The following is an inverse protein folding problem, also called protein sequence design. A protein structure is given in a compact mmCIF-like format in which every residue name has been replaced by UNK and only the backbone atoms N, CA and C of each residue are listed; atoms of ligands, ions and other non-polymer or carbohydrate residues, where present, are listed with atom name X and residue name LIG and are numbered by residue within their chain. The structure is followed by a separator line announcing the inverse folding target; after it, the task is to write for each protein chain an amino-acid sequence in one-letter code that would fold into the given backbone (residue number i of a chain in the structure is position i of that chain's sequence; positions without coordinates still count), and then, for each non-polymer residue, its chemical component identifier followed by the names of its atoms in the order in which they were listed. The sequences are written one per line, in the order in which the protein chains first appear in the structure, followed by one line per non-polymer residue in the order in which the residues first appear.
data_IF_130361890705
#
_entry.id   IF_130361890705
#
_cell.length_a   1.000
_cell.length_b   1.000
_cell.length_c   1.000
_cell.angle_alpha   90.00
_cell.angle_beta   90.00
_cell.angle_gamma   90.00
#
_symmetry.space_group_name_H-M   'P 1'
#
loop_
_entity.id
_entity.type
_entity.pdbx_description
1 polymer ?
#
# COMPACT_ATOMS: atom_id res chain seq x y z
N UNK A 1 20.41 -21.13 39.49
CA UNK A 1 19.65 -20.23 38.35
C UNK A 1 21.29 -19.78 37.67
N UNK A 2 21.34 -20.21 36.32
CA UNK A 2 22.32 -19.91 35.25
C UNK A 2 21.75 -18.19 35.17
N UNK A 3 23.02 -17.48 34.91
CA UNK A 3 22.97 -16.43 33.90
C UNK A 3 21.84 -16.39 32.71
N UNK A 4 22.00 -17.51 32.42
CA UNK A 4 21.57 -17.77 30.81
C UNK A 4 19.91 -17.39 30.92
N UNK A 5 19.61 -18.60 32.13
CA UNK A 5 17.95 -18.53 32.72
C UNK A 5 17.14 -17.43 32.73
N UNK A 6 17.87 -16.61 33.18
CA UNK A 6 17.58 -15.20 33.79
C UNK A 6 17.30 -14.30 32.84
N UNK A 7 18.88 -14.43 31.42
CA UNK A 7 18.11 -13.45 30.27
C UNK A 7 17.00 -14.50 29.04
N UNK A 8 16.66 -15.37 29.54
CA UNK A 8 15.71 -15.89 28.55
C UNK A 8 14.50 -15.92 29.19
N UNK A 9 14.18 -15.84 30.45
CA UNK A 9 13.62 -15.41 31.40
C UNK A 9 12.82 -13.88 30.84
N UNK A 10 14.30 -13.20 31.33
CA UNK A 10 13.98 -11.38 30.84
C UNK A 10 13.72 -11.52 29.07
N UNK A 11 13.97 -11.84 28.30
CA UNK A 11 13.75 -11.74 26.97
C UNK A 11 12.19 -12.24 26.74
N UNK A 12 11.49 -13.67 27.47
CA UNK A 12 10.41 -14.26 27.57
C UNK A 12 9.09 -13.32 28.23
N UNK A 13 10.04 -12.77 29.17
CA UNK A 13 8.79 -11.29 29.93
C UNK A 13 8.68 -10.26 29.01
N UNK A 14 9.72 -9.84 27.83
CA UNK A 14 9.88 -8.84 27.38
C UNK A 14 8.96 -8.79 26.13
N UNK A 15 8.70 -10.26 25.65
CA UNK A 15 8.29 -10.56 24.72
C UNK A 15 6.73 -10.59 24.91
N UNK A 16 6.39 -10.95 25.85
CA UNK A 16 4.86 -10.87 26.43
C UNK A 16 4.46 -9.79 26.97
N UNK A 17 5.40 -8.53 27.50
CA UNK A 17 5.01 -7.32 27.61
C UNK A 17 4.82 -6.88 26.37
N UNK A 18 5.43 -6.90 25.36
CA UNK A 18 4.99 -6.40 24.55
C UNK A 18 3.79 -6.61 23.24
N UNK A 19 3.35 -8.27 23.25
CA UNK A 19 2.55 -8.70 23.25
C UNK A 19 1.25 -7.82 23.26
N UNK A 20 1.10 -8.02 24.95
CA UNK A 20 0.24 -7.30 25.65
C UNK A 20 -0.41 -6.11 24.95
N UNK A 21 0.85 -4.97 25.00
CA UNK A 21 1.04 -4.02 24.74
C UNK A 21 0.10 -3.54 23.52
N UNK A 22 0.48 -4.59 22.43
CA UNK A 22 -0.14 -4.63 21.46
C UNK A 22 -1.73 -4.76 21.19
N UNK A 23 -1.56 -6.18 22.03
CA UNK A 23 -3.21 -6.35 22.57
C UNK A 23 -4.16 -5.00 23.11
N UNK A 24 -3.62 -4.29 23.81
CA UNK A 24 -4.20 -3.50 24.86
C UNK A 24 -4.38 -1.90 23.09
N UNK A 25 -3.62 -1.87 22.77
CA UNK A 25 -3.91 -0.60 21.51
C UNK A 25 -5.24 -1.17 20.65
N UNK A 26 -5.13 -2.28 20.21
CA UNK A 26 -5.80 -3.33 19.40
C UNK A 26 -7.23 -3.12 20.37
N UNK A 27 -7.66 -2.78 21.75
CA UNK A 27 -8.65 -2.97 21.80
C UNK A 27 -9.18 -1.34 22.01
N UNK A 28 -8.31 -0.47 22.77
CA UNK A 28 -8.28 1.21 22.20
C UNK A 28 -8.67 1.27 20.74
N UNK A 29 -8.30 1.55 19.34
CA UNK A 29 -9.03 1.04 18.55
C UNK A 29 -10.20 0.49 18.44
N UNK A 30 -10.35 -0.43 18.63
CA UNK A 30 -11.40 -0.87 18.62
C UNK A 30 -12.58 -0.47 19.38
N UNK A 31 -12.67 0.27 20.45
CA UNK A 31 -13.57 0.91 21.72
C UNK A 31 -13.67 2.21 20.59
N UNK A 32 -12.58 3.00 20.27
CA UNK A 32 -12.80 4.14 19.43
C UNK A 32 -13.52 4.06 18.35
N UNK A 33 -13.45 3.20 17.45
CA UNK A 33 -14.23 2.80 16.04
C UNK A 33 -15.39 2.45 16.82
N UNK A 34 -16.05 1.68 17.82
CA UNK A 34 -17.22 1.59 18.26
C UNK A 34 -17.93 2.58 18.89
N UNK A 35 -17.12 3.72 19.53
CA UNK A 35 -18.08 4.97 19.67
C UNK A 35 -17.98 5.63 18.64
N UNK A 36 -17.40 5.77 17.43
CA UNK A 36 -17.61 6.25 15.81
C UNK A 36 -18.89 5.62 15.53
N UNK A 37 -18.99 4.46 15.53
CA UNK A 37 -19.99 4.11 14.74
C UNK A 37 -21.56 4.17 15.75
N UNK A 38 -21.47 4.17 17.06
CA UNK A 38 -22.65 4.60 17.57
C UNK A 38 -22.72 5.83 17.68
N UNK A 39 -21.59 6.89 17.24
CA UNK A 39 -22.42 8.41 16.72
C UNK A 39 -22.42 8.23 15.62
N UNK A 40 -22.47 7.79 14.66
CA UNK A 40 -22.89 7.69 12.95
C UNK A 40 -24.44 7.15 12.91
N UNK A 41 -24.58 6.12 13.91
CA UNK A 41 -26.08 5.80 14.22
C UNK A 41 -27.28 6.64 14.42
N UNK A 42 -26.46 6.79 16.04
CA UNK A 42 -27.06 8.56 16.17
C UNK A 42 -27.78 9.34 15.12
N UNK A 43 -26.44 9.99 14.44
CA UNK A 43 -26.75 10.54 13.00
C UNK A 43 -27.81 10.37 12.18
N UNK A 44 -27.89 9.29 11.78
CA UNK A 44 -28.76 8.51 10.95
C UNK A 44 -29.73 8.46 10.96
N UNK A 45 -30.46 7.88 12.32
CA UNK A 45 -31.63 7.91 12.95
C UNK A 45 -32.12 9.32 13.44
N UNK A 46 -31.15 10.72 14.07
CA UNK A 46 -31.69 11.65 14.08
C UNK A 46 -32.34 12.35 12.84
N UNK A 47 -31.61 12.33 11.63
CA UNK A 47 -31.99 12.25 10.06
C UNK A 47 -33.21 11.91 9.67
N UNK A 48 -33.25 10.48 9.81
CA UNK A 48 -34.00 9.29 9.12
C UNK A 48 -35.54 9.29 9.86
N UNK A 49 -35.72 9.22 11.45
CA UNK A 49 -36.35 9.40 12.16
C UNK A 49 -38.07 10.31 11.73
N UNK A 50 -37.19 11.94 11.88
CA UNK A 50 -38.61 12.90 11.89
C UNK A 50 -38.84 13.10 10.14
N UNK A 51 -37.98 12.27 8.69
CA UNK A 51 -38.47 12.06 7.80
C UNK A 51 -39.32 11.14 8.00
N UNK A 52 -39.19 10.22 8.36
CA UNK A 52 -40.48 8.92 8.60
C UNK A 52 -41.65 9.45 8.93
N UNK A 53 -41.26 9.81 10.55
CA UNK A 53 -42.59 10.66 11.17
C UNK A 53 -43.32 11.27 10.19
N UNK A 54 -42.80 12.20 9.69
CA UNK A 54 -43.57 13.52 8.42
C UNK A 54 -44.32 12.31 7.44
N UNK A 55 -43.27 11.63 6.85
CA UNK A 55 -44.36 10.87 5.88
C UNK A 55 -45.66 9.85 6.10
N UNK A 56 -45.39 9.55 7.31
CA UNK A 56 -46.27 8.60 8.15
C UNK A 56 -47.60 9.76 8.56
N UNK A 57 -47.05 10.79 9.14
CA UNK A 57 -48.31 12.07 9.46
C UNK A 57 -49.12 12.02 8.06
N UNK A 58 -48.55 12.69 7.07
CA UNK A 58 -49.29 12.68 5.45
C UNK A 58 -49.99 12.22 4.99
N UNK A 59 -49.28 10.46 5.35
CA UNK A 59 -50.38 9.11 4.86
C UNK A 59 -51.43 9.33 5.51
N UNK A 60 -51.50 9.45 7.32
CA UNK A 60 -52.50 9.73 8.13
C UNK A 60 -53.79 10.82 7.68
N UNK A 61 -53.16 11.81 6.87
CA UNK A 61 -54.01 12.85 6.67
C UNK A 61 -54.61 12.25 5.57
N UNK A 62 -54.01 11.35 4.73
CA UNK A 62 -54.73 11.08 3.19
C UNK A 62 -55.65 9.86 3.81
N UNK A 63 -55.43 8.96 4.83
CA UNK A 63 -56.12 8.06 5.07
C UNK A 63 -57.60 8.74 6.10
N UNK A 64 -57.23 9.87 6.74
CA UNK A 64 -58.31 10.72 7.24
C UNK A 64 -59.46 10.95 6.21
N UNK A 65 -59.24 11.53 5.07
CA UNK A 65 -59.76 12.53 4.09
C UNK A 65 -59.91 10.90 3.16
N UNK A 66 -60.15 9.71 3.50
CA UNK A 66 -61.09 8.84 2.40
C UNK A 66 -60.14 8.64 0.96
N UNK A 67 -58.82 9.28 0.88
CA UNK A 67 -58.31 9.80 -0.28
C UNK A 67 -57.16 8.34 -0.54
N UNK A 68 -58.12 7.16 -1.26
CA UNK A 68 -56.91 5.46 -0.88
C UNK A 68 -55.99 5.53 -2.27
N UNK A 69 -56.48 5.94 -3.47
CA UNK A 69 -56.23 5.85 -4.84
C UNK A 69 -55.32 6.95 -5.21
N UNK A 70 -54.69 8.23 -4.49
CA UNK A 70 -54.06 9.02 -5.00
C UNK A 70 -52.71 8.00 -5.09
N UNK A 71 -51.82 8.39 -6.29
CA UNK A 71 -50.74 7.95 -6.71
C UNK A 71 -49.61 8.26 -5.89
N UNK A 72 -49.70 9.41 -5.33
CA UNK A 72 -48.75 10.41 -4.26
C UNK A 72 -48.81 9.55 -2.53
N UNK A 73 -49.81 9.03 -2.13
CA UNK A 73 -49.79 8.20 -1.35
C UNK A 73 -49.25 7.00 -1.76
N UNK A 74 -49.41 6.11 -2.94
CA UNK A 74 -48.03 4.86 -2.94
C UNK A 74 -46.82 5.34 -2.82
N UNK A 75 -46.45 6.20 -3.44
CA UNK A 75 -44.78 6.71 -3.32
C UNK A 75 -44.36 7.21 -2.01
N UNK A 76 -45.49 7.61 -1.02
CA UNK A 76 -44.79 8.36 0.11
C UNK A 76 -45.08 6.66 1.09
N UNK A 77 -45.91 5.99 0.79
CA UNK A 77 -46.11 4.42 1.82
C UNK A 77 -44.87 3.80 0.94
N UNK A 78 -44.01 3.30 -0.10
CA UNK A 78 -42.82 3.09 -0.37
C UNK A 78 -41.77 3.94 0.28
N UNK A 79 -41.65 5.26 0.14
CA UNK A 79 -40.95 5.79 0.42
C UNK A 79 -40.79 5.44 2.53
N UNK A 80 -41.69 5.40 2.90
CA UNK A 80 -41.65 5.24 4.61
C UNK A 80 -40.88 3.68 4.33
N UNK A 81 -41.41 2.72 3.63
CA UNK A 81 -40.88 1.49 3.87
C UNK A 81 -39.57 1.28 3.04
N UNK A 82 -38.67 2.38 2.19
CA UNK A 82 -36.97 2.27 2.17
C UNK A 82 -36.67 2.57 3.64
N UNK A 83 -37.21 4.20 4.16
CA UNK A 83 -36.53 4.94 5.00
C UNK A 83 -36.67 3.91 6.27
N UNK A 84 -38.04 3.20 6.56
CA UNK A 84 -37.66 1.86 7.75
C UNK A 84 -36.39 0.81 7.73
N UNK A 85 -36.50 0.43 6.15
CA UNK A 85 -35.29 -0.21 5.86
C UNK A 85 -34.06 -0.21 6.22
N UNK A 86 -32.91 1.23 5.62
CA UNK A 86 -32.40 2.21 5.93
C UNK A 86 -32.20 2.19 7.54
N UNK A 87 -33.12 2.59 8.19
CA UNK A 87 -33.22 2.62 9.91
C UNK A 87 -32.51 1.19 10.30
N UNK A 88 -33.30 0.29 9.90
CA UNK A 88 -32.93 -0.87 10.52
C UNK A 88 -31.46 -1.52 9.81
N UNK A 89 -31.22 -0.81 8.85
CA UNK A 89 -29.80 -1.10 8.17
C UNK A 89 -28.73 0.05 8.67
N UNK A 90 -28.85 0.76 9.36
CA UNK A 90 -28.35 1.60 10.26
C UNK A 90 -27.02 1.72 10.68
N UNK A 91 -27.27 0.18 11.63
CA UNK A 91 -25.86 0.02 11.59
C UNK A 91 -24.88 -0.60 10.97
N UNK A 92 -25.36 -1.38 10.03
CA UNK A 92 -24.20 -1.92 9.18
C UNK A 92 -23.90 -0.48 8.07
N UNK A 93 -24.62 0.84 7.67
CA UNK A 93 -24.43 1.60 6.79
C UNK A 93 -23.21 2.77 7.27
N UNK A 94 -23.57 2.74 9.38
CA UNK A 94 -22.65 3.61 9.66
C UNK A 94 -21.26 2.75 9.88
N UNK A 95 -20.99 1.14 10.25
CA UNK A 95 -19.97 0.93 10.32
C UNK A 95 -18.82 0.71 9.06
N UNK A 96 -19.40 0.66 7.83
CA UNK A 96 -19.27 1.25 6.43
C UNK A 96 -18.71 2.06 6.07
N UNK A 97 -19.11 3.50 6.59
CA UNK A 97 -19.19 5.09 6.58
C UNK A 97 -17.39 5.13 7.59
N UNK A 98 -17.70 4.68 8.69
CA UNK A 98 -16.35 4.94 9.62
C UNK A 98 -14.86 4.25 9.07
N UNK A 99 -15.50 2.93 8.38
CA UNK A 99 -14.49 2.10 8.01
C UNK A 99 -13.51 2.47 6.55
N UNK A 100 -14.76 3.08 5.40
CA UNK A 100 -14.35 4.23 4.32
C UNK A 100 -13.55 5.23 5.23
N UNK A 101 -13.69 6.03 5.98
CA UNK A 101 -13.18 6.96 6.49
C UNK A 101 -11.67 6.86 7.42
N UNK A 102 -11.66 5.39 8.07
CA UNK A 102 -10.44 5.02 8.21
C UNK A 102 -9.47 4.73 7.15
N UNK A 103 -9.71 3.64 6.49
CA UNK A 103 -9.03 3.74 5.21
C UNK A 103 -8.49 4.80 4.45
N UNK A 104 -9.32 5.88 4.01
CA UNK A 104 -8.97 6.78 3.58
C UNK A 104 -8.13 7.39 4.46
N UNK A 105 -8.08 7.72 5.95
CA UNK A 105 -7.23 8.20 6.22
C UNK A 105 -5.84 7.14 6.28
N UNK A 106 -5.76 5.82 6.60
CA UNK A 106 -4.20 5.12 6.28
C UNK A 106 -4.08 5.33 5.10
N UNK A 107 -4.92 5.07 3.93
CA UNK A 107 -4.12 5.49 2.56
C UNK A 107 -3.16 6.70 2.35
N UNK A 108 -3.88 7.51 3.23
CA UNK A 108 -3.07 8.95 3.74
C UNK A 108 -1.94 8.78 4.10
N UNK A 109 -1.92 7.99 5.32
CA UNK A 109 -0.62 7.76 6.42
C UNK A 109 0.83 7.22 5.10
N UNK A 110 0.31 6.51 4.53
CA UNK A 110 0.76 5.20 3.68
C UNK A 110 1.81 6.60 2.82
N UNK A 111 0.78 6.95 1.92
CA UNK A 111 0.93 7.95 0.77
C UNK A 111 2.49 8.96 1.50
N UNK A 112 2.03 9.48 2.81
CA UNK A 112 3.05 10.42 3.19
C UNK A 112 4.38 9.64 3.85
N UNK A 113 3.95 8.35 4.06
CA UNK A 113 5.45 7.91 4.44
C UNK A 113 6.54 7.40 3.29
N UNK A 114 5.39 7.19 1.92
CA UNK A 114 6.07 6.75 1.01
C UNK A 114 6.87 7.72 0.27
N UNK A 115 6.23 8.80 0.18
CA UNK A 115 6.69 10.25 -0.59
C UNK A 115 7.69 10.42 0.41
N UNK A 116 7.80 10.43 1.86
CA UNK A 116 8.71 10.78 2.60
C UNK A 116 10.32 9.94 2.31
N UNK A 117 9.98 8.53 2.62
CA UNK A 117 11.17 7.54 1.64
C UNK A 117 11.49 7.60 0.53
N UNK A 118 10.78 8.26 -0.12
CA UNK A 118 10.94 8.39 -1.92
C UNK A 118 12.17 9.87 -2.14
N UNK A 119 11.47 11.17 -1.18
CA UNK A 119 12.50 12.07 -0.72
C UNK A 119 13.75 11.79 0.02
N UNK A 120 13.72 11.10 0.87
CA UNK A 120 15.38 10.67 1.31
C UNK A 120 15.89 9.76 0.23
N UNK A 121 15.23 9.33 -0.53
CA UNK A 121 15.82 8.11 -1.46
C UNK A 121 16.36 9.06 -2.73
N UNK A 122 15.76 10.19 -2.94
CA UNK A 122 15.97 11.15 -3.86
C UNK A 122 17.65 11.91 -3.57
N UNK A 123 17.21 12.54 -2.08
CA UNK A 123 18.84 13.05 -1.34
C UNK A 123 19.85 12.75 -1.47
N UNK A 124 19.83 10.74 -1.01
CA UNK A 124 20.85 9.65 -1.23
C UNK A 124 21.13 10.03 -2.82
N UNK A 125 20.73 9.36 -3.33
CA UNK A 125 20.80 9.44 -4.68
C UNK A 125 21.71 10.49 -5.19
N UNK A 126 21.16 12.06 -5.09
CA UNK A 126 21.97 13.19 -5.39
C UNK A 126 23.33 13.10 -4.89
N UNK A 127 23.24 12.85 -3.51
CA UNK A 127 24.95 12.94 -3.14
C UNK A 127 25.53 11.55 -3.29
N UNK A 128 25.07 10.68 -4.11
CA UNK A 128 25.94 9.20 -4.73
C UNK A 128 26.64 9.77 -5.61
N UNK A 129 25.47 10.52 -6.89
CA UNK A 129 25.53 10.81 -8.25
C UNK A 129 26.71 11.95 -8.00
N UNK A 130 26.91 13.02 -6.51
CA UNK A 130 27.86 13.94 -6.86
C UNK A 130 29.39 13.20 -6.45
N UNK A 131 28.82 11.92 -5.05
CA UNK A 131 30.40 11.72 -5.02
C UNK A 131 30.97 10.66 -6.31
N UNK A 132 30.04 10.08 -7.35
CA UNK A 132 30.48 9.64 -8.35
C UNK A 132 31.09 10.49 -9.34
N UNK A 133 30.80 11.77 -9.44
CA UNK A 133 31.35 12.70 -10.57
C UNK A 133 32.86 13.20 -9.64
N UNK A 134 32.44 13.11 -8.56
CA UNK A 134 34.14 13.75 -7.85
C UNK A 134 34.60 12.62 -7.79
N UNK A 135 34.94 11.24 -7.91
CA UNK A 135 35.47 9.49 -8.22
C UNK A 135 36.12 9.94 -9.24
N UNK A 136 35.56 10.46 -10.46
CA UNK A 136 36.14 10.72 -11.85
C UNK A 136 37.57 10.70 -12.20
N UNK A 137 38.49 10.09 -12.30
CA UNK A 137 40.07 10.72 -12.45
C UNK A 137 40.49 10.94 -14.28
N UNK A 138 39.36 10.42 -14.98
CA UNK A 138 39.79 10.94 -16.30
C UNK A 138 38.69 11.27 -17.48
N UNK A 139 38.77 12.18 -18.01
CA UNK A 139 37.97 13.08 -19.24
C UNK A 139 37.15 12.34 -19.59
N UNK A 140 37.22 11.32 -20.24
CA UNK A 140 35.92 10.54 -20.63
C UNK A 140 35.61 9.33 -19.43
N UNK A 141 36.01 8.62 -18.28
CA UNK A 141 35.33 8.33 -17.24
C UNK A 141 34.04 9.83 -16.84
N UNK A 142 34.22 10.96 -16.72
CA UNK A 142 33.85 12.02 -16.20
C UNK A 142 33.07 12.65 -17.54
N UNK A 143 32.74 12.20 -18.84
CA UNK A 143 31.81 12.09 -19.63
C UNK A 143 30.44 11.34 -19.43
N UNK A 144 31.45 10.01 -19.29
CA UNK A 144 30.29 8.90 -19.33
C UNK A 144 30.01 8.64 -17.68
N UNK A 145 29.86 9.82 -16.70
CA UNK A 145 28.90 10.00 -15.28
C UNK A 145 27.66 10.77 -16.17
N UNK A 146 27.42 11.40 -17.15
CA UNK A 146 26.35 11.83 -17.87
C UNK A 146 25.32 10.79 -18.25
N UNK A 147 25.78 9.47 -18.53
CA UNK A 147 24.98 8.36 -18.61
C UNK A 147 24.10 7.45 -17.52
N UNK A 148 25.10 7.62 -16.07
CA UNK A 148 24.39 7.11 -15.10
C UNK A 148 23.15 8.13 -14.78
N UNK A 149 23.41 9.51 -14.77
CA UNK A 149 22.85 10.65 -14.27
C UNK A 149 21.35 11.05 -15.30
N UNK A 150 21.52 10.32 -16.34
CA UNK A 150 20.60 10.43 -17.18
C UNK A 150 18.64 10.11 -16.62
N UNK A 151 19.40 8.94 -16.43
CA UNK A 151 18.37 7.76 -15.57
C UNK A 151 17.10 8.48 -14.61
N UNK A 152 18.17 9.55 -14.21
CA UNK A 152 17.53 9.95 -12.79
C UNK A 152 17.00 11.84 -12.66
N UNK A 153 17.00 12.15 -13.86
CA UNK A 153 16.53 13.85 -14.62
C UNK A 153 15.26 14.16 -13.81
N UNK A 154 14.60 13.25 -13.91
CA UNK A 154 12.71 13.17 -12.78
C UNK A 154 13.02 13.73 -11.56
N UNK A 155 13.97 12.80 -10.71
CA UNK A 155 14.21 12.13 -9.60
C UNK A 155 14.65 13.62 -8.81
N UNK A 156 15.79 13.99 -9.77
CA UNK A 156 16.60 15.08 -9.03
C UNK A 156 15.77 16.33 -9.15
N UNK A 157 15.04 16.81 -10.62
CA UNK A 157 13.88 17.65 -10.84
C UNK A 157 13.51 17.99 -9.49
N UNK A 158 12.63 16.75 -8.65
CA UNK A 158 11.77 16.44 -8.08
C UNK A 158 12.26 17.37 -6.59
N UNK A 159 13.29 17.14 -6.28
CA UNK A 159 14.15 17.76 -5.34
C UNK A 159 15.39 18.81 -5.55
N UNK A 160 14.62 19.49 -6.56
CA UNK A 160 15.25 20.79 -7.45
C UNK A 160 17.25 20.42 -7.13
N UNK A 161 17.48 19.31 -7.43
CA UNK A 161 18.77 19.32 -7.45
C UNK A 161 19.63 19.01 -8.71
N UNK A 162 18.99 18.86 -9.79
CA UNK A 162 19.27 18.54 -11.02
C UNK A 162 20.60 19.80 -11.62
N UNK A 163 20.44 21.40 -11.15
CA UNK A 163 21.17 22.58 -11.64
C UNK A 163 22.93 22.06 -10.69
N UNK A 164 22.97 21.81 -9.40
CA UNK A 164 23.85 21.46 -8.79
C UNK A 164 24.74 20.30 -9.17
N UNK A 165 23.91 19.30 -9.70
CA UNK A 165 24.36 17.84 -10.13
C UNK A 165 25.20 17.84 -11.38
N UNK A 166 24.51 19.04 -12.33
CA UNK A 166 25.08 19.11 -13.68
C UNK A 166 26.43 20.02 -13.85
N UNK A 167 26.49 21.11 -12.86
CA UNK A 167 26.92 21.75 -12.70
C UNK A 167 28.45 21.64 -12.20
N UNK A 168 28.48 20.41 -11.15
CA UNK A 168 29.34 18.98 -10.70
C UNK A 168 30.04 18.66 -11.85
N UNK A 169 29.00 18.15 -12.60
CA UNK A 169 29.89 17.27 -13.97
C UNK A 169 31.05 18.40 -15.07
N UNK A 170 29.97 19.29 -15.02
CA UNK A 170 30.34 20.39 -16.03
C UNK A 170 31.81 20.45 -15.74
N UNK A 171 32.24 20.97 -14.60
CA UNK A 171 33.36 21.72 -13.67
C UNK A 171 34.35 20.24 -13.57
N UNK A 172 33.86 19.02 -13.54
CA UNK A 172 34.75 17.95 -13.32
C UNK A 172 35.32 17.75 -14.86
N UNK A 173 34.23 17.63 -15.65
CA UNK A 173 34.76 16.98 -17.19
C UNK A 173 36.18 18.62 -17.34
N UNK A 174 35.94 19.95 -16.96
CA UNK A 174 36.57 20.81 -17.54
C UNK A 174 37.91 20.75 -16.54
N UNK A 175 38.12 20.11 -15.60
CA UNK A 175 38.96 20.13 -14.83
C UNK A 175 40.36 18.96 -15.44
N UNK A 176 39.79 18.46 -15.95
CA UNK A 176 40.03 17.11 -16.21
C UNK A 176 40.32 17.30 -17.70
N UNK A 177 39.80 18.21 -18.89
CA UNK A 177 39.95 18.24 -19.90
C UNK A 177 41.68 19.29 -19.98
N UNK A 178 42.40 17.88 -21.09
CA UNK A 178 43.28 19.05 -21.51
C UNK A 178 43.62 20.59 -22.48
N UNK A 179 42.45 20.13 -23.13
CA UNK A 179 42.19 21.21 -24.61
C UNK A 179 41.78 22.68 -23.39
N UNK A 180 41.15 22.33 -22.17
CA UNK A 180 40.53 23.60 -21.57
C UNK A 180 39.31 23.37 -21.45
N UNK A 181 38.45 24.34 -21.10
CA UNK A 181 37.21 24.43 -21.00
C UNK A 181 35.88 23.66 -22.26
N UNK A 182 35.79 22.49 -22.49
CA UNK A 182 34.98 22.17 -23.30
C UNK A 182 33.65 21.59 -22.85
N UNK A 183 32.89 21.62 -21.67
CA UNK A 183 31.72 21.53 -21.24
C UNK A 183 31.21 23.01 -20.56
N UNK A 184 30.12 23.38 -21.41
CA UNK A 184 29.50 24.61 -21.06
C UNK A 184 27.71 24.07 -20.83
N UNK A 185 27.06 25.14 -20.11
CA UNK A 185 25.91 25.19 -20.32
C UNK A 185 25.11 25.50 -21.41
N UNK A 186 24.50 25.08 -22.05
CA UNK A 186 23.48 24.74 -23.50
C UNK A 186 21.51 25.31 -22.62
N UNK A 187 21.38 26.39 -22.70
CA UNK A 187 20.03 26.58 -22.67
C UNK A 187 19.52 26.13 -21.03
N UNK A 188 18.83 24.57 -20.79
CA UNK A 188 18.62 24.03 -19.42
C UNK A 188 19.72 23.30 -19.12
N UNK A 189 19.59 22.86 -17.78
CA UNK A 189 20.66 22.10 -17.48
C UNK A 189 20.06 20.37 -17.69
N UNK A 190 19.10 20.16 -18.23
CA UNK A 190 18.66 18.85 -18.74
C UNK A 190 19.12 18.97 -20.21
N UNK A 191 18.50 20.13 -21.10
CA UNK A 191 19.85 20.12 -22.16
C UNK A 191 21.04 19.79 -22.46
N UNK A 192 21.53 20.43 -21.36
CA UNK A 192 23.10 20.57 -21.64
C UNK A 192 23.39 18.99 -20.86
N UNK A 193 23.11 18.27 -20.07
CA UNK A 193 22.66 17.11 -19.09
C UNK A 193 22.70 16.14 -20.88
N UNK A 194 21.98 16.17 -21.34
CA UNK A 194 21.28 15.33 -22.79
C UNK A 194 22.41 15.43 -23.89
N UNK A 195 23.44 16.87 -24.21
CA UNK A 195 24.34 16.80 -24.68
C UNK A 195 25.43 16.16 -24.20
N UNK A 196 25.49 16.65 -23.41
CA UNK A 196 27.08 15.77 -22.73
C UNK A 196 27.03 14.13 -22.56
N UNK A 197 25.45 13.74 -22.38
CA UNK A 197 25.30 12.04 -22.84
C UNK A 197 25.56 11.58 -24.45
N UNK A 198 24.98 12.52 -24.85
CA UNK A 198 25.24 12.13 -26.21
C UNK A 198 26.42 12.09 -27.06
N UNK A 199 27.67 12.66 -26.26
CA UNK A 199 28.77 13.08 -26.64
C UNK A 199 29.58 11.75 -26.25
N UNK A 200 29.09 11.37 -24.78
CA UNK A 200 29.78 10.26 -24.36
C UNK A 200 29.47 9.19 -25.15
N UNK A 201 27.86 8.60 -25.20
CA UNK A 201 27.77 7.54 -26.64
C UNK A 201 28.61 7.48 -27.65
N UNK A 202 28.81 8.99 -28.33
CA UNK A 202 30.14 9.43 -29.33
C UNK A 202 31.31 8.98 -28.67
N UNK A 203 31.82 8.90 -27.72
CA UNK A 203 33.31 8.50 -27.31
C UNK A 203 33.63 7.02 -27.23
N UNK A 204 32.53 6.86 -26.73
CA UNK A 204 32.50 5.17 -26.11
C UNK A 204 32.26 4.68 -27.92
N UNK A 205 31.77 5.15 -28.74
CA UNK A 205 31.79 4.49 -29.84
C UNK A 205 33.49 4.01 -30.89
N UNK A 206 33.77 5.83 -30.13
CA UNK A 206 35.50 5.54 -31.06
C UNK A 206 36.54 4.91 -30.08
N UNK A 207 36.43 4.81 -28.78
CA UNK A 207 37.42 3.94 -28.00
C UNK A 207 36.60 2.92 -27.90
N UNK A 208 37.35 1.86 -27.75
CA UNK A 208 37.08 0.27 -26.86
C UNK A 208 38.03 0.43 -25.75
N UNK A 209 37.27 0.93 -24.75
CA UNK A 209 37.78 0.78 -23.44
C UNK A 209 37.39 0.10 -21.86
N UNK A 210 37.00 -0.91 -20.66
CA UNK A 210 36.44 -1.40 -19.99
C UNK A 210 35.21 -0.43 -19.32
N UNK A 211 34.41 -0.31 -19.25
CA UNK A 211 33.41 0.69 -19.18
C UNK A 211 32.42 0.46 -16.95
N UNK A 212 33.68 0.88 -16.38
CA UNK A 212 33.61 0.80 -14.94
C UNK A 212 33.25 2.13 -14.57
N UNK A 213 31.91 2.99 -16.00
CA UNK A 213 31.24 4.44 -14.91
C UNK A 213 29.84 3.75 -14.57
N UNK A 214 30.02 3.14 -13.32
CA UNK A 214 28.73 2.70 -12.23
C UNK A 214 29.10 2.68 -11.36
N UNK A 215 28.72 3.55 -10.26
CA UNK A 215 28.85 3.80 -8.72
C UNK A 215 28.84 2.46 -8.39
N UNK A 216 30.28 2.02 -7.79
CA UNK A 216 30.27 1.10 -6.88
C UNK A 216 29.11 0.40 -6.34
N UNK A 217 28.77 -0.39 -6.76
CA UNK A 217 27.08 -0.92 -6.96
C UNK A 217 26.70 -1.88 -5.51
N UNK A 218 27.51 -2.03 -4.85
CA UNK A 218 27.19 -3.61 -3.96
C UNK A 218 26.31 -3.11 -2.96
N UNK A 219 26.36 -2.18 -2.31
CA UNK A 219 25.79 -1.37 -0.99
C UNK A 219 25.08 -0.12 -0.77
N UNK A 220 24.75 0.23 -2.22
CA UNK A 220 23.47 1.84 -2.13
C UNK A 220 22.76 1.72 -1.78
N UNK A 221 22.08 2.63 -0.50
CA UNK A 221 20.45 2.70 -0.46
C UNK A 221 19.86 3.54 -1.40
N UNK A 222 20.52 4.02 -2.64
CA UNK A 222 19.73 4.65 -3.59
C UNK A 222 19.71 4.04 -5.02
N UNK A 223 19.78 2.26 -4.85
CA UNK A 223 19.62 2.34 -6.54
C UNK A 223 18.43 1.96 -7.06
N UNK A 224 17.63 1.16 -5.98
CA UNK A 224 16.03 1.27 -6.44
C UNK A 224 15.39 2.22 -5.95
N UNK A 225 14.18 2.92 -6.07
CA UNK A 225 13.43 3.65 -6.16
C UNK A 225 12.69 2.70 -4.17
N UNK A 226 12.63 3.46 -3.78
CA UNK A 226 11.43 3.05 -2.85
C UNK A 226 9.87 2.10 -2.65
N UNK A 227 9.94 0.91 -2.90
CA UNK A 227 8.60 0.38 -2.86
C UNK A 227 8.57 -0.80 -1.98
N UNK A 228 7.78 -0.60 -0.95
CA UNK A 228 7.90 -1.60 0.29
C UNK A 228 7.44 -3.30 -0.29
N UNK A 229 6.24 -3.12 -1.34
CA UNK A 229 5.78 -4.39 -1.96
C UNK A 229 6.82 -4.77 -3.54
N UNK A 230 7.45 -4.04 -4.01
CA UNK A 230 8.22 -4.45 -5.36
C UNK A 230 8.68 -5.78 -5.41
N UNK A 231 8.74 -6.36 -4.17
CA UNK A 231 9.58 -7.17 -4.02
C UNK A 231 9.21 -8.64 -3.59
N UNK A 232 7.39 -8.25 -3.38
CA UNK A 232 6.82 -9.27 -3.22
C UNK A 232 6.32 -10.18 -4.56
N UNK A 233 5.88 -11.61 -4.04
CA UNK A 233 5.67 -12.48 -5.51
C UNK A 233 5.33 -13.54 -4.66
N UNK A 234 4.00 -13.85 -5.28
CA UNK A 234 3.35 -15.58 -4.73
C UNK A 234 1.61 -15.26 -4.80
N UNK A 235 0.68 -16.18 -4.62
CA UNK A 235 -0.16 -16.08 -4.91
C UNK A 235 -1.22 -15.74 -2.88
N UNK A 236 -1.89 -15.16 -2.97
CA UNK A 236 -2.43 -14.58 -1.74
C UNK A 236 -3.98 -14.89 -1.85
N UNK A 237 -4.81 -15.59 -1.41
CA UNK A 237 -6.40 -15.91 -1.20
C UNK A 237 -7.09 -14.99 0.16
N UNK A 238 -7.54 -14.37 0.21
CA UNK A 238 -8.06 -13.78 0.98
C UNK A 238 -9.63 -13.93 1.02
N UNK A 239 -10.36 -14.26 2.56
CA UNK A 239 -11.94 -14.34 2.48
C UNK A 239 -12.28 -13.06 3.82
N UNK A 240 -13.66 -12.53 3.61
CA UNK A 240 -13.95 -11.65 4.21
C UNK A 240 -12.97 -10.30 3.93
N UNK A 241 -13.66 -9.16 4.89
CA UNK A 241 -13.95 -7.77 4.42
C UNK A 241 -14.68 -7.10 3.71
N UNK A 242 -14.50 -6.03 2.90
CA UNK A 242 -15.87 -5.57 1.95
C UNK A 242 -14.98 -4.99 0.85
N UNK A 243 -15.53 -4.69 0.00
CA UNK A 243 -14.93 -4.07 -1.59
C UNK A 243 -13.94 -3.08 -1.77
N UNK A 244 -14.26 -2.49 -0.33
CA UNK A 244 -13.08 -0.69 -0.39
C UNK A 244 -11.70 -1.58 -0.31
N UNK A 245 -11.80 -2.22 0.93
CA UNK A 245 -10.80 -2.84 1.39
C UNK A 245 -9.66 -3.38 0.94
N UNK A 246 -10.79 -4.67 0.11
CA UNK A 246 -9.75 -5.18 -1.21
C UNK A 246 -9.84 -4.37 -2.33
N UNK A 247 -10.09 -3.44 -2.53
CA UNK A 247 -9.59 -2.35 -3.87
C UNK A 247 -8.42 -1.73 -2.99
N UNK A 248 -8.68 -1.24 -2.04
CA UNK A 248 -7.47 -0.54 -1.61
C UNK A 248 -5.78 -0.82 -1.23
N UNK A 249 -6.06 -2.62 -1.09
CA UNK A 249 -4.98 -3.65 -0.71
C UNK A 249 -4.62 -3.80 -2.38
N UNK A 250 -5.80 -3.94 -2.80
CA UNK A 250 -5.35 -4.33 -4.55
C UNK A 250 -4.28 -3.36 -5.08
N UNK A 251 -4.95 -2.03 -5.35
CA UNK A 251 -3.97 -1.24 -5.63
C UNK A 251 -2.68 -0.79 -4.98
N UNK A 252 -2.33 -1.02 -3.92
CA UNK A 252 -0.59 -1.13 -3.40
C UNK A 252 -0.17 -2.40 -3.75
N UNK A 253 -0.57 -3.16 -3.89
CA UNK A 253 0.02 -4.47 -4.85
C UNK A 253 0.23 -4.31 -6.21
N UNK A 254 -0.05 -3.10 -6.99
CA UNK A 254 -0.34 -3.39 -8.20
C UNK A 254 0.67 -3.38 -8.70
N UNK A 255 2.19 -2.93 -8.47
CA UNK A 255 3.10 -2.87 -8.99
C UNK A 255 4.24 -3.98 -8.58
N UNK A 256 3.36 -5.43 -7.68
CA UNK A 256 4.42 -6.54 -7.11
C UNK A 256 3.86 -7.40 -7.86
N UNK A 257 4.27 -8.51 -7.41
CA UNK A 257 4.22 -9.65 -8.59
C UNK A 257 3.21 -10.88 -7.78
N UNK A 258 2.21 -10.13 -6.99
CA UNK A 258 1.52 -10.96 -6.08
C UNK A 258 0.03 -11.17 -6.78
N UNK A 259 -0.12 -12.27 -7.13
CA UNK A 259 -1.61 -12.72 -7.75
C UNK A 259 -2.83 -12.86 -6.48
N UNK A 260 -3.17 -11.51 -6.19
CA UNK A 260 -4.10 -11.47 -5.11
C UNK A 260 -5.94 -11.55 -5.57
N UNK A 261 -6.20 -13.02 -5.00
CA UNK A 261 -7.65 -13.19 -5.01
C UNK A 261 -8.41 -13.24 -3.74
N UNK A 262 -9.23 -12.15 -3.63
CA UNK A 262 -10.03 -11.67 -3.01
C UNK A 262 -11.40 -12.26 -2.96
N UNK A 263 -11.74 -12.65 -1.99
CA UNK A 263 -13.70 -12.80 -1.54
C UNK A 263 -14.47 -12.60 -0.58
N UNK A 264 -14.80 -10.76 -1.07
CA UNK A 264 -15.95 -10.42 0.31
C UNK A 264 -17.48 -11.21 0.18
N UNK A 265 -17.99 -11.08 1.40
CA UNK A 265 -19.50 -11.54 1.89
C UNK A 265 -20.45 -10.88 0.76
N UNK A 266 -20.03 -9.86 0.35
CA UNK A 266 -20.75 -8.95 -1.14
C UNK A 266 -20.57 -9.37 -2.55
N UNK A 267 -19.80 -10.71 -2.69
CA UNK A 267 -19.37 -11.22 -4.03
C UNK A 267 -20.25 -12.06 -4.02
N UNK A 268 -21.15 -12.94 -3.12
CA UNK A 268 -21.78 -14.02 -3.18
C UNK A 268 -21.44 -15.54 -3.07
N UNK A 269 -22.36 -16.03 -3.19
CA UNK A 269 -21.66 -17.48 -3.05
C UNK A 269 -20.45 -18.37 -4.10
N UNK A 270 -21.36 -18.10 -5.15
CA UNK A 270 -20.68 -18.82 -6.17
C UNK A 270 -19.05 -17.77 -6.33
N UNK A 271 -19.28 -16.88 -6.49
CA UNK A 271 -17.57 -16.38 -6.38
C UNK A 271 -16.92 -16.43 -5.12
N UNK A 272 -17.27 -16.99 -3.84
CA UNK A 272 -16.61 -17.96 -3.07
C UNK A 272 -16.17 -19.20 -3.16
N UNK A 273 -17.24 -19.99 -3.77
CA UNK A 273 -17.06 -21.04 -4.24
C UNK A 273 -15.28 -20.99 -5.47
N UNK A 274 -15.66 -20.27 -6.22
CA UNK A 274 -14.90 -20.38 -7.63
C UNK A 274 -13.52 -20.00 -7.02
N UNK A 275 -13.23 -18.95 -5.44
CA UNK A 275 -12.30 -18.52 -4.49
C UNK A 275 -11.46 -20.07 -3.62
N UNK A 276 -12.22 -21.11 -3.21
CA UNK A 276 -12.28 -22.27 -2.67
C UNK A 276 -11.05 -22.87 -3.75
N UNK A 277 -11.32 -23.08 -4.73
CA UNK A 277 -10.61 -23.45 -5.79
C UNK A 277 -9.29 -23.56 -5.87
N UNK A 278 -8.71 -22.08 -5.28
CA UNK A 278 -7.36 -20.85 -5.33
C UNK A 278 -6.70 -21.46 -3.96
N UNK A 279 -7.65 -22.18 -3.36
CA UNK A 279 -6.71 -22.14 -1.45
C UNK A 279 -5.59 -23.50 -2.20
N UNK A 280 -5.69 -24.53 -2.85
CA UNK A 280 -5.04 -25.47 -3.05
C UNK A 280 -3.61 -24.81 -3.41
N UNK A 281 -3.41 -24.00 -4.25
CA UNK A 281 -2.83 -23.59 -5.02
C UNK A 281 -1.68 -22.20 -4.03
N UNK A 282 -2.44 -21.66 -3.37
CA UNK A 282 -2.66 -20.47 -2.51
C UNK A 282 -1.09 -20.92 -2.01
N UNK A 283 -0.02 -19.47 -2.06
CA UNK A 283 0.92 -19.46 -1.28
C UNK A 283 0.77 -18.70 0.21
N UNK A 284 0.06 -18.20 0.27
CA UNK A 284 -0.71 -17.17 1.60
C UNK A 284 -1.62 -17.49 1.79
N UNK A 285 -3.02 -18.01 2.70
CA UNK A 285 -4.13 -18.15 3.04
C UNK A 285 -4.92 -17.21 4.13
N UNK A 286 -5.49 -15.82 3.96
CA UNK A 286 -5.82 -15.11 4.88
C UNK A 286 -7.34 -15.19 4.76
N UNK A 287 -7.95 -14.89 6.35
CA UNK A 287 -9.41 -14.78 6.50
C UNK A 287 -9.48 -13.63 7.24
N UNK A 288 -10.16 -12.44 6.73
CA UNK A 288 -10.19 -10.86 7.45
C UNK A 288 -11.81 -11.05 8.36
N UNK A 289 -11.92 -11.76 9.55
CA UNK A 289 -13.11 -11.39 10.72
C UNK A 289 -13.32 -10.57 11.13
N UNK A 290 -13.25 -9.63 10.93
CA UNK A 290 -13.90 -8.14 11.31
C UNK A 290 -15.39 -8.15 10.02
N UNK A 291 -15.54 -8.69 9.47
CA UNK A 291 -16.49 -8.63 8.49
C UNK A 291 -17.29 -9.82 7.71
N UNK A 292 -16.25 -10.78 8.07
CA UNK A 292 -16.19 -12.57 7.57
C UNK A 292 -17.85 -12.58 8.12
N UNK A 293 -18.51 -13.24 6.81
CA UNK A 293 -19.67 -14.11 7.42
C UNK A 293 -19.21 -15.62 7.90
N UNK A 294 -20.31 -16.27 9.22
CA UNK A 294 -19.28 -17.64 9.41
C UNK A 294 -19.57 -18.61 8.70
N UNK A 295 -20.69 -18.21 7.42
CA UNK A 295 -20.76 -19.00 6.54
C UNK A 295 -19.15 -19.11 5.53
N UNK A 296 -18.64 -18.08 4.99
CA UNK A 296 -17.61 -18.03 4.43
C UNK A 296 -16.29 -18.53 4.92
N UNK A 297 -16.25 -18.17 6.65
CA UNK A 297 -14.92 -18.54 7.28
C UNK A 297 -14.83 -20.09 7.80
N UNK A 298 -16.35 -20.23 7.93
CA UNK A 298 -16.25 -21.88 8.37
C UNK A 298 -15.71 -22.94 6.54
N UNK A 299 -16.49 -22.55 5.40
CA UNK A 299 -16.49 -23.27 4.37
C UNK A 299 -14.64 -22.67 3.92
N UNK A 300 -14.33 -21.63 4.41
CA UNK A 300 -12.53 -21.59 3.83
C UNK A 300 -11.46 -22.30 5.14
N UNK A 301 -12.18 -22.50 6.16
CA UNK A 301 -11.47 -23.35 7.59
C UNK A 301 -11.58 -25.14 6.70
N UNK A 302 -12.69 -25.43 6.07
CA UNK A 302 -12.95 -26.92 5.74
C UNK A 302 -12.21 -27.11 4.74
N UNK A 303 -11.89 -26.44 4.04
CA UNK A 303 -11.46 -26.14 2.09
C UNK A 303 -9.63 -26.39 2.74
N UNK A 304 -9.59 -25.32 3.69
CA UNK A 304 -7.77 -25.08 4.00
C UNK A 304 -7.64 -26.31 4.44
N UNK A 305 -7.91 -26.70 5.48
CA UNK A 305 -7.85 -28.20 6.28
C UNK A 305 -7.74 -29.49 5.00
N UNK A 306 -8.55 -29.31 3.81
CA UNK A 306 -8.68 -30.29 2.94
C UNK A 306 -7.37 -30.34 2.16
N UNK A 307 -6.89 -29.29 1.97
CA UNK A 307 -5.96 -28.46 1.42
C UNK A 307 -4.77 -28.83 1.85
N UNK A 308 -4.84 -29.06 3.59
CA UNK A 308 -3.68 -28.55 4.13
C UNK A 308 -2.63 -27.42 4.34
N UNK A 309 -3.62 -26.54 4.48
CA UNK A 309 -3.30 -25.23 4.58
C UNK A 309 -3.50 -24.63 5.82
N UNK A 310 -2.75 -23.67 6.53
CA UNK A 310 -2.97 -22.77 8.14
C UNK A 310 -3.46 -22.02 7.60
N UNK A 311 -4.96 -21.14 7.38
CA UNK A 311 -5.47 -19.92 7.31
C UNK A 311 -4.63 -18.79 8.51
N UNK A 312 -4.60 -17.99 8.13
CA UNK A 312 -3.97 -16.85 9.07
C UNK A 312 -5.03 -15.58 9.31
N UNK A 313 -6.03 -15.65 10.77
CA UNK A 313 -6.98 -15.03 11.00
C UNK A 313 -6.51 -13.62 11.44
N UNK A 314 -6.92 -12.80 10.78
CA UNK A 314 -6.56 -11.13 11.12
C UNK A 314 -8.18 -10.65 11.69
N UNK A 315 -7.92 -10.47 12.66
CA UNK A 315 -9.28 -9.65 13.13
C UNK A 315 -8.90 -8.16 12.89
N UNK A 316 -9.19 -7.21 11.25
CA UNK A 316 -9.56 -5.74 11.43
C UNK A 316 -10.32 -5.25 9.99
N UNK A 317 -10.11 -4.30 9.94
CA UNK A 317 -11.33 -3.71 9.08
C UNK A 317 -10.15 -2.56 8.43
N UNK A 318 -8.95 -2.63 8.52
CA UNK A 318 -8.11 -1.56 8.32
C UNK A 318 -6.98 -2.15 7.08
N UNK A 319 -6.66 -1.53 6.14
CA UNK A 319 -5.77 -1.76 5.27
C UNK A 319 -4.12 -2.42 5.54
N UNK A 320 -3.45 -1.61 6.41
CA UNK A 320 -2.08 -1.72 6.70
C UNK A 320 -1.39 -2.88 7.27
N UNK A 321 -2.56 -3.25 8.29
CA UNK A 321 -2.24 -4.78 9.12
C UNK A 321 -2.58 -5.72 8.06
N UNK A 322 -3.53 -6.19 7.15
CA UNK A 322 -3.26 -6.92 6.00
C UNK A 322 -2.12 -6.99 4.94
N UNK A 323 -1.71 -5.39 4.93
CA UNK A 323 -0.50 -5.46 4.47
C UNK A 323 0.42 -6.22 4.55
N UNK A 324 1.19 -5.74 5.85
CA UNK A 324 1.68 -6.27 6.98
C UNK A 324 1.98 -8.14 6.62
N UNK A 325 0.45 -8.68 6.90
CA UNK A 325 0.24 -10.37 6.50
C UNK A 325 0.98 -10.64 5.97
N UNK A 326 0.49 -9.87 4.48
CA UNK A 326 0.71 -10.58 3.05
C UNK A 326 2.55 -10.04 2.76
N UNK A 327 2.94 -9.30 4.00
CA UNK A 327 4.25 -8.73 2.78
C UNK A 327 5.43 -10.17 4.13
N UNK A 328 4.88 -10.36 5.32
CA UNK A 328 5.45 -10.74 6.42
C UNK A 328 5.03 -12.58 5.48
N UNK A 329 4.04 -12.69 5.77
CA UNK A 329 3.68 -14.16 5.70
C UNK A 329 4.18 -14.74 3.90
N UNK A 330 4.48 -13.73 2.47
CA UNK A 330 4.69 -13.94 1.48
C UNK A 330 6.82 -14.02 1.67
N UNK A 331 6.65 -13.06 2.51
CA UNK A 331 8.66 -13.08 2.73
C UNK A 331 9.31 -14.55 3.33
N UNK A 332 8.36 -14.81 4.44
CA UNK A 332 8.53 -15.55 5.75
C UNK A 332 8.40 -16.88 4.64
N UNK A 333 7.92 -17.23 3.93
CA UNK A 333 7.41 -18.51 2.79
C UNK A 333 8.85 -18.51 2.17
N UNK A 334 8.92 -17.29 1.52
CA UNK A 334 10.64 -17.79 0.77
C UNK A 334 12.12 -17.75 1.06
N UNK A 335 11.92 -17.69 2.71
CA UNK A 335 12.86 -17.56 3.37
C UNK A 335 12.64 -19.11 3.52
N UNK A 336 11.76 -20.01 4.26
CA UNK A 336 11.11 -21.11 4.35
C UNK A 336 11.71 -22.20 2.76
N UNK A 337 11.52 -21.44 1.89
CA UNK A 337 12.00 -22.29 0.44
C UNK A 337 13.11 -22.37 0.04
N UNK A 338 13.78 -20.90 0.43
CA UNK A 338 15.20 -20.66 0.42
C UNK A 338 16.19 -21.74 1.42
N UNK A 339 15.58 -21.95 2.42
CA UNK A 339 16.44 -23.09 3.39
C UNK A 339 16.23 -24.35 3.14
N UNK A 340 15.00 -24.80 2.22
CA UNK A 340 14.68 -25.87 2.04
C UNK A 340 15.57 -26.96 0.51
N UNK A 341 15.89 -25.67 0.09
CA UNK A 341 16.77 -26.03 -0.91
C UNK A 341 18.42 -25.99 -0.47
N UNK A 342 18.66 -25.64 0.09
CA UNK A 342 19.96 -25.34 0.68
C UNK A 342 20.12 -26.63 2.03
N UNK A 343 19.57 -26.92 2.63
CA UNK A 343 19.51 -28.56 2.62
C UNK A 343 19.33 -29.62 1.96
#
# INVERSE_FOLDING_TARGET
MEISELNDLENSVQSLLALAKVELEEKRLQQRREEQIQEAIREIRQRLEPLLAQIEQVIREFDSQDIADSAARQKLEAKAADVRQQLEDAPLLAAQTVDRQMIAYEERLLDAQLQEQTNHWRHALKNDLLDTIAEQHDFFAATDAAIAIRGYILDLKAIGALEEVVEALIDRINCLSQEGPVARMRGSHEQTLNFIYNKALENRSRVERTTEVQPRTRHRTSEKRPNPYASLAGKVVVFGGHDRLASSVRNRLRDSQVELIWCTAQDGLQLAQQAENHIYNADLLLIVTGYASHSLTEKALQVAQKANKTPEMINTTGMTRILEAIEFGLKTRLLADRYSRSA
#
